data_IF_170968039112
#
_entry.id   IF_170968039112
#
_cell.length_a   1.000
_cell.length_b   1.000
_cell.length_c   1.000
_cell.angle_alpha   90.00
_cell.angle_beta   90.00
_cell.angle_gamma   90.00
#
_symmetry.space_group_name_H-M   'P 1'
#
loop_
_entity.id
_entity.type
_entity.pdbx_description
1 polymer ?
2 non-polymer ?
3 water ?
#
# COMPACT_ATOMS: atom_id res chain seq x y z
N UNK A 24 -13.58 -0.78 9.13
CA UNK A 24 -13.09 -1.03 7.73
C UNK A 24 -12.93 -2.52 7.45
N UNK A 25 -13.18 -2.92 6.21
CA UNK A 25 -13.15 -4.34 5.86
C UNK A 25 -11.87 -4.68 5.11
N UNK A 26 -11.70 -5.97 4.80
CA UNK A 26 -10.54 -6.41 4.06
C UNK A 26 -10.52 -5.78 2.67
N UNK A 27 -11.68 -5.54 2.07
CA UNK A 27 -11.73 -4.89 0.75
C UNK A 27 -11.01 -3.55 0.69
N UNK A 28 -11.13 -2.76 1.76
CA UNK A 28 -10.50 -1.44 1.79
C UNK A 28 -8.98 -1.54 1.79
N UNK A 29 -8.46 -2.75 2.05
CA UNK A 29 -7.02 -2.99 2.07
C UNK A 29 -6.48 -3.41 0.69
N UNK A 30 -7.38 -3.50 -0.31
CA UNK A 30 -7.04 -3.71 -1.72
C UNK A 30 -6.41 -5.07 -2.02
N UNK A 31 -6.75 -6.07 -1.22
CA UNK A 31 -6.25 -7.43 -1.42
C UNK A 31 -6.88 -8.01 -2.66
N UNK A 32 -6.19 -8.95 -3.28
CA UNK A 32 -6.70 -9.64 -4.46
C UNK A 32 -7.92 -10.51 -4.12
N UNK A 33 -8.76 -10.75 -5.12
CA UNK A 33 -9.99 -11.51 -4.89
C UNK A 33 -9.74 -12.93 -4.32
N UNK A 34 -8.75 -13.68 -4.83
CA UNK A 34 -8.53 -15.00 -4.23
C UNK A 34 -8.16 -14.95 -2.75
N UNK A 35 -7.41 -13.92 -2.35
CA UNK A 35 -7.04 -13.78 -0.94
C UNK A 35 -8.26 -13.36 -0.12
N UNK A 36 -9.07 -12.44 -0.65
CA UNK A 36 -10.30 -12.03 0.05
C UNK A 36 -11.23 -13.23 0.29
N UNK A 37 -11.40 -14.04 -0.75
CA UNK A 37 -12.26 -15.22 -0.66
C UNK A 37 -11.68 -16.25 0.31
N UNK A 38 -10.37 -16.40 0.31
CA UNK A 38 -9.70 -17.31 1.23
C UNK A 38 -9.82 -16.88 2.67
N UNK A 39 -9.64 -15.58 2.93
CA UNK A 39 -9.81 -15.06 4.28
C UNK A 39 -11.19 -15.39 4.80
N UNK A 40 -12.21 -15.11 4.01
CA UNK A 40 -13.57 -15.36 4.49
C UNK A 40 -13.81 -16.86 4.68
N UNK A 41 -13.32 -17.69 3.75
CA UNK A 41 -13.46 -19.14 3.87
C UNK A 41 -12.76 -19.69 5.11
N UNK A 42 -11.65 -19.07 5.50
CA UNK A 42 -10.86 -19.45 6.66
C UNK A 42 -11.40 -18.90 7.98
N UNK A 43 -12.52 -18.16 7.92
CA UNK A 43 -13.16 -17.63 9.13
C UNK A 43 -12.70 -16.24 9.55
N UNK A 44 -12.00 -15.54 8.67
CA UNK A 44 -11.54 -14.19 8.97
C UNK A 44 -12.44 -13.17 8.27
N UNK A 45 -13.43 -12.68 9.02
CA UNK A 45 -14.47 -11.83 8.44
C UNK A 45 -14.03 -10.38 8.32
N UNK A 46 -13.38 -9.85 9.36
CA UNK A 46 -12.95 -8.45 9.39
C UNK A 46 -11.51 -8.36 9.90
N UNK A 47 -10.74 -7.38 9.39
CA UNK A 47 -9.36 -7.26 9.88
C UNK A 47 -9.26 -6.81 11.35
N UNK A 48 -8.31 -7.39 12.07
CA UNK A 48 -7.93 -6.89 13.39
C UNK A 48 -7.17 -5.56 13.27
N UNK A 49 -7.06 -4.80 14.37
CA UNK A 49 -6.34 -3.54 14.33
C UNK A 49 -4.94 -3.65 13.72
N UNK A 50 -4.18 -4.69 14.07
CA UNK A 50 -2.83 -4.80 13.50
C UNK A 50 -2.86 -5.12 12.00
N UNK A 51 -3.87 -5.85 11.56
CA UNK A 51 -4.06 -6.16 10.15
C UNK A 51 -4.44 -4.92 9.33
N UNK A 52 -5.33 -4.09 9.87
CA UNK A 52 -5.63 -2.81 9.22
C UNK A 52 -4.40 -1.97 8.96
N UNK A 53 -3.52 -1.92 9.94
CA UNK A 53 -2.31 -1.11 9.81
C UNK A 53 -1.26 -1.75 8.92
N UNK A 54 -0.99 -3.04 9.12
CA UNK A 54 0.17 -3.66 8.49
C UNK A 54 -0.05 -4.10 7.06
N UNK A 55 -1.27 -4.53 6.69
CA UNK A 55 -1.46 -5.12 5.35
C UNK A 55 -1.14 -4.11 4.23
N UNK A 56 -1.69 -2.87 4.30
CA UNK A 56 -1.33 -1.94 3.21
C UNK A 56 0.15 -1.62 3.11
N UNK A 57 0.80 -1.50 4.26
CA UNK A 57 2.24 -1.22 4.30
C UNK A 57 3.02 -2.41 3.72
N UNK A 58 2.57 -3.63 4.00
CA UNK A 58 3.17 -4.82 3.39
C UNK A 58 2.99 -4.84 1.90
N UNK A 59 1.79 -4.53 1.42
CA UNK A 59 1.53 -4.48 -0.03
C UNK A 59 2.37 -3.40 -0.72
N UNK A 60 2.72 -2.34 0.01
CA UNK A 60 3.55 -1.27 -0.49
C UNK A 60 5.02 -1.70 -0.73
N UNK A 61 5.41 -2.85 -0.18
CA UNK A 61 6.75 -3.36 -0.36
C UNK A 61 7.75 -2.94 0.71
N UNK A 62 7.29 -2.27 1.75
CA UNK A 62 8.16 -1.75 2.79
C UNK A 62 8.67 -2.85 3.71
N UNK A 63 9.89 -2.68 4.22
CA UNK A 63 10.36 -3.50 5.33
C UNK A 63 9.55 -3.14 6.58
N UNK A 64 8.99 -4.14 7.25
CA UNK A 64 8.16 -3.95 8.44
C UNK A 64 8.70 -4.64 9.65
N UNK A 65 8.63 -3.95 10.78
CA UNK A 65 8.76 -4.54 12.10
C UNK A 65 7.41 -4.39 12.78
N UNK A 66 6.71 -5.50 13.01
CA UNK A 66 5.40 -5.50 13.63
C UNK A 66 5.58 -6.05 15.04
N UNK A 67 5.41 -5.18 16.03
CA UNK A 67 5.58 -5.54 17.44
C UNK A 67 4.25 -5.40 18.13
N UNK A 68 3.68 -6.53 18.53
CA UNK A 68 2.40 -6.54 19.23
C UNK A 68 2.26 -7.86 19.95
N UNK A 69 1.47 -7.84 21.02
CA UNK A 69 1.35 -9.01 21.88
C UNK A 69 0.79 -10.23 21.15
N UNK A 70 1.02 -11.40 21.73
CA UNK A 70 0.43 -12.61 21.19
C UNK A 70 -1.08 -12.47 21.05
N UNK A 71 -1.61 -13.06 19.99
CA UNK A 71 -3.02 -13.10 19.76
C UNK A 71 -3.63 -11.93 19.01
N UNK A 72 -2.79 -10.98 18.58
CA UNK A 72 -3.28 -9.78 17.90
C UNK A 72 -3.49 -9.99 16.40
N UNK A 73 -2.94 -11.07 15.85
CA UNK A 73 -3.16 -11.41 14.43
C UNK A 73 -1.94 -11.27 13.54
N UNK A 74 -0.75 -11.30 14.14
CA UNK A 74 0.48 -11.10 13.37
C UNK A 74 0.79 -12.22 12.37
N UNK A 75 0.52 -13.47 12.75
CA UNK A 75 0.75 -14.60 11.84
C UNK A 75 -0.14 -14.47 10.62
N UNK A 76 -1.40 -14.13 10.87
CA UNK A 76 -2.31 -13.92 9.79
C UNK A 76 -1.88 -12.71 8.93
N UNK A 77 -1.37 -11.62 9.56
CA UNK A 77 -0.79 -10.45 8.83
C UNK A 77 0.17 -10.93 7.76
N UNK A 78 1.25 -11.57 8.20
CA UNK A 78 2.30 -11.90 7.25
C UNK A 78 1.89 -12.96 6.25
N UNK A 79 1.01 -13.86 6.66
CA UNK A 79 0.53 -14.88 5.74
C UNK A 79 -0.31 -14.25 4.64
N UNK A 80 -1.10 -13.24 4.99
CA UNK A 80 -1.95 -12.52 4.02
C UNK A 80 -1.10 -11.68 3.06
N UNK A 81 -0.13 -10.95 3.61
CA UNK A 81 0.78 -10.19 2.76
C UNK A 81 1.50 -11.13 1.80
N UNK A 82 2.00 -12.25 2.33
CA UNK A 82 2.67 -13.24 1.51
C UNK A 82 1.81 -13.74 0.36
N UNK A 83 0.61 -14.24 0.69
CA UNK A 83 -0.26 -14.79 -0.35
C UNK A 83 -0.64 -13.75 -1.39
N UNK A 84 -0.90 -12.52 -0.97
CA UNK A 84 -1.29 -11.47 -1.92
C UNK A 84 -0.15 -11.11 -2.86
N UNK A 85 1.09 -11.30 -2.41
CA UNK A 85 2.26 -10.96 -3.21
C UNK A 85 2.63 -12.02 -4.24
N UNK A 86 2.09 -13.23 -4.09
CA UNK A 86 2.55 -14.37 -4.90
C UNK A 86 2.13 -14.23 -6.34
N UNK A 87 3.04 -14.63 -7.24
CA UNK A 87 2.73 -14.81 -8.67
C UNK A 87 2.48 -16.32 -8.79
N UNK A 88 1.22 -16.70 -8.72
CA UNK A 88 0.83 -18.09 -8.59
C UNK A 88 1.27 -18.93 -9.80
N UNK A 89 1.18 -18.34 -10.98
CA UNK A 89 1.56 -19.04 -12.21
C UNK A 89 3.06 -19.27 -12.38
N UNK A 90 3.88 -18.65 -11.53
CA UNK A 90 5.32 -18.88 -11.53
C UNK A 90 5.66 -19.86 -10.40
N UNK A 91 5.94 -21.11 -10.77
CA UNK A 91 6.16 -22.16 -9.77
C UNK A 91 7.63 -22.09 -9.35
N UNK A 92 7.90 -21.12 -8.50
CA UNK A 92 9.24 -20.80 -8.02
C UNK A 92 9.10 -20.33 -6.59
N UNK A 93 10.17 -20.48 -5.81
CA UNK A 93 10.10 -20.13 -4.39
C UNK A 93 10.31 -18.63 -4.25
N UNK A 94 9.21 -17.92 -4.05
CA UNK A 94 9.19 -16.46 -4.01
C UNK A 94 9.25 -15.92 -2.58
N UNK A 95 8.91 -16.76 -1.62
CA UNK A 95 8.74 -16.35 -0.23
C UNK A 95 9.39 -17.39 0.66
N UNK A 96 10.18 -16.91 1.62
CA UNK A 96 10.86 -17.73 2.62
C UNK A 96 10.47 -17.23 4.01
N UNK A 97 9.96 -18.16 4.84
CA UNK A 97 9.49 -17.81 6.18
C UNK A 97 10.22 -18.69 7.19
N UNK A 98 10.84 -18.03 8.19
CA UNK A 98 11.54 -18.76 9.26
C UNK A 98 10.76 -18.72 10.56
N UNK A 99 10.82 -19.84 11.27
CA UNK A 99 10.18 -20.03 12.58
C UNK A 99 11.17 -20.64 13.55
N UNK A 100 11.03 -20.31 14.86
CA UNK A 100 11.98 -20.83 15.87
C UNK A 100 11.80 -22.25 16.33
N UNK A 101 10.65 -22.84 16.05
CA UNK A 101 10.41 -24.23 16.39
C UNK A 101 9.70 -24.93 15.24
N UNK A 102 9.82 -26.26 15.25
CA UNK A 102 9.13 -27.11 14.29
C UNK A 102 7.61 -26.91 14.35
N UNK A 103 7.06 -26.79 15.55
CA UNK A 103 5.62 -26.66 15.71
C UNK A 103 5.11 -25.34 15.14
N UNK A 104 5.84 -24.25 15.35
CA UNK A 104 5.43 -22.98 14.78
C UNK A 104 5.54 -22.97 13.26
N UNK A 105 6.58 -23.60 12.71
CA UNK A 105 6.66 -23.73 11.25
C UNK A 105 5.40 -24.36 10.68
N UNK A 106 4.93 -25.42 11.33
CA UNK A 106 3.72 -26.08 10.87
C UNK A 106 2.47 -25.22 11.07
N UNK A 107 2.40 -24.50 12.19
CA UNK A 107 1.29 -23.58 12.38
C UNK A 107 1.21 -22.56 11.23
N UNK A 108 2.36 -22.01 10.84
CA UNK A 108 2.38 -21.07 9.70
C UNK A 108 1.86 -21.74 8.43
N UNK A 109 2.34 -22.95 8.15
CA UNK A 109 1.84 -23.71 7.01
C UNK A 109 0.33 -23.90 7.04
N UNK A 110 -0.22 -24.18 8.23
CA UNK A 110 -1.67 -24.37 8.35
C UNK A 110 -2.42 -23.08 8.00
N UNK A 111 -1.92 -21.93 8.47
CA UNK A 111 -2.57 -20.64 8.20
C UNK A 111 -2.52 -20.31 6.71
N UNK A 112 -1.33 -20.45 6.11
CA UNK A 112 -1.17 -20.16 4.69
C UNK A 112 -2.06 -21.06 3.83
N UNK A 113 -2.10 -22.34 4.18
CA UNK A 113 -2.91 -23.28 3.41
C UNK A 113 -4.39 -22.93 3.54
N UNK A 114 -4.84 -22.52 4.73
CA UNK A 114 -6.25 -22.14 4.93
C UNK A 114 -6.63 -20.87 4.15
N UNK A 115 -5.83 -19.82 4.29
CA UNK A 115 -6.14 -18.56 3.62
C UNK A 115 -5.94 -18.70 2.10
N UNK A 116 -5.04 -19.60 1.70
CA UNK A 116 -4.74 -19.82 0.29
C UNK A 116 -5.60 -20.86 -0.36
N UNK A 117 -6.69 -21.27 0.30
CA UNK A 117 -7.53 -22.37 -0.18
C UNK A 117 -8.17 -22.12 -1.55
N UNK A 118 -8.34 -20.86 -1.95
CA UNK A 118 -8.92 -20.55 -3.27
C UNK A 118 -7.85 -20.38 -4.37
N UNK A 119 -6.59 -20.56 -4.01
CA UNK A 119 -5.47 -20.39 -4.93
C UNK A 119 -5.06 -21.75 -5.44
N UNK A 120 -5.60 -22.11 -6.60
CA UNK A 120 -5.36 -23.40 -7.18
C UNK A 120 -3.88 -23.61 -7.49
N UNK A 121 -3.33 -24.73 -7.05
CA UNK A 121 -1.93 -25.05 -7.30
C UNK A 121 -0.94 -24.40 -6.36
N UNK A 122 -1.41 -23.73 -5.31
CA UNK A 122 -0.50 -23.17 -4.31
C UNK A 122 0.32 -24.28 -3.69
N UNK A 123 1.63 -24.06 -3.62
CA UNK A 123 2.56 -25.02 -3.03
C UNK A 123 3.32 -24.36 -1.87
N UNK A 124 2.94 -24.71 -0.66
CA UNK A 124 3.61 -24.25 0.56
C UNK A 124 4.06 -25.48 1.33
N UNK A 125 5.34 -25.51 1.73
CA UNK A 125 5.94 -26.70 2.33
C UNK A 125 6.82 -26.35 3.49
N UNK A 126 6.92 -27.30 4.42
CA UNK A 126 7.64 -27.15 5.68
C UNK A 126 8.96 -27.94 5.64
N UNK A 127 10.05 -27.26 6.00
CA UNK A 127 11.40 -27.80 5.94
C UNK A 127 12.02 -27.76 7.33
N UNK A 128 12.00 -28.94 7.97
CA UNK A 128 12.47 -29.14 9.34
C UNK A 128 13.32 -30.41 9.42
N UNK A 129 13.98 -30.60 10.54
CA UNK A 129 14.82 -31.76 10.74
C UNK A 129 14.02 -33.05 10.77
N UNK A 130 14.66 -34.14 10.40
CA UNK A 130 14.09 -35.49 10.51
C UNK A 130 13.55 -36.10 9.22
N UNK A 131 13.40 -35.31 8.18
CA UNK A 131 13.06 -35.78 6.84
C UNK A 131 14.35 -35.86 6.02
N UNK A 132 14.52 -36.91 5.20
CA UNK A 132 15.71 -36.96 4.37
C UNK A 132 15.85 -35.76 3.46
N UNK A 133 17.08 -35.29 3.32
CA UNK A 133 17.34 -34.16 2.45
C UNK A 133 16.91 -34.43 1.01
N UNK A 134 16.99 -35.68 0.55
CA UNK A 134 16.59 -36.01 -0.80
C UNK A 134 15.09 -35.74 -1.05
N UNK A 135 14.29 -35.89 -0.01
CA UNK A 135 12.87 -35.61 -0.13
C UNK A 135 12.59 -34.12 -0.12
N UNK A 136 13.31 -33.38 0.71
CA UNK A 136 13.22 -31.92 0.65
C UNK A 136 13.59 -31.45 -0.76
N UNK A 137 14.66 -32.02 -1.33
CA UNK A 137 15.10 -31.61 -2.70
C UNK A 137 13.93 -31.73 -3.68
N UNK A 138 13.26 -32.87 -3.68
CA UNK A 138 12.13 -33.10 -4.57
C UNK A 138 11.00 -32.11 -4.31
N UNK A 139 10.67 -31.88 -3.06
CA UNK A 139 9.57 -30.98 -2.72
C UNK A 139 9.87 -29.54 -3.15
N UNK A 140 11.15 -29.14 -3.10
CA UNK A 140 11.54 -27.79 -3.48
C UNK A 140 11.44 -27.52 -4.98
N UNK A 141 11.23 -28.57 -5.78
CA UNK A 141 10.98 -28.39 -7.23
C UNK A 141 9.59 -27.83 -7.52
N UNK A 142 8.69 -27.88 -6.56
CA UNK A 142 7.33 -27.34 -6.70
C UNK A 142 6.98 -26.66 -5.40
N UNK A 143 7.45 -25.44 -5.22
CA UNK A 143 7.31 -24.77 -3.91
C UNK A 143 7.28 -23.26 -4.08
N UNK A 144 6.12 -22.65 -3.89
CA UNK A 144 5.99 -21.19 -3.91
C UNK A 144 6.50 -20.54 -2.62
N UNK A 145 6.18 -21.16 -1.48
CA UNK A 145 6.46 -20.61 -0.16
C UNK A 145 7.12 -21.69 0.68
N UNK A 146 8.38 -21.44 1.07
CA UNK A 146 9.14 -22.34 1.92
C UNK A 146 9.06 -21.80 3.34
N UNK A 147 8.66 -22.67 4.27
CA UNK A 147 8.57 -22.34 5.69
C UNK A 147 9.49 -23.32 6.42
N UNK A 148 10.38 -22.86 7.29
CA UNK A 148 11.21 -23.81 7.99
C UNK A 148 12.01 -23.23 9.11
N UNK A 149 12.80 -24.11 9.70
CA UNK A 149 13.70 -23.68 10.75
C UNK A 149 15.01 -23.21 10.14
N UNK A 150 15.70 -22.26 10.81
CA UNK A 150 16.90 -21.70 10.16
C UNK A 150 18.01 -22.68 9.81
N UNK A 151 18.24 -23.68 10.65
CA UNK A 151 19.31 -24.64 10.36
C UNK A 151 19.02 -25.46 9.09
N UNK A 152 17.81 -26.00 8.98
CA UNK A 152 17.47 -26.79 7.80
C UNK A 152 17.44 -25.92 6.55
N UNK A 153 16.87 -24.71 6.63
CA UNK A 153 16.85 -23.83 5.48
C UNK A 153 18.27 -23.50 5.02
N UNK A 154 19.17 -23.18 5.96
CA UNK A 154 20.56 -22.89 5.58
C UNK A 154 21.17 -24.09 4.84
N UNK A 155 20.94 -25.29 5.38
CA UNK A 155 21.51 -26.49 4.75
C UNK A 155 21.00 -26.63 3.30
N UNK A 156 19.70 -26.41 3.11
CA UNK A 156 19.09 -26.55 1.80
C UNK A 156 19.59 -25.49 0.79
N UNK A 157 19.84 -24.27 1.26
CA UNK A 157 20.41 -23.25 0.40
C UNK A 157 21.87 -23.59 0.04
N UNK A 158 22.63 -24.05 1.03
CA UNK A 158 24.04 -24.41 0.79
C UNK A 158 24.15 -25.52 -0.25
N UNK A 159 23.22 -26.48 -0.22
CA UNK A 159 23.21 -27.56 -1.20
C UNK A 159 22.64 -27.16 -2.56
N UNK A 160 22.11 -25.94 -2.65
CA UNK A 160 21.39 -25.45 -3.82
C UNK A 160 20.12 -26.27 -4.12
N UNK A 161 19.56 -26.89 -3.10
CA UNK A 161 18.24 -27.51 -3.21
C UNK A 161 17.14 -26.47 -3.16
N UNK A 162 17.34 -25.44 -2.34
CA UNK A 162 16.56 -24.20 -2.41
C UNK A 162 17.49 -23.18 -3.04
N UNK A 163 17.27 -22.83 -4.31
CA UNK A 163 18.03 -21.75 -4.91
C UNK A 163 17.30 -20.46 -4.54
N UNK A 164 17.99 -19.55 -3.87
CA UNK A 164 17.26 -18.38 -3.34
C UNK A 164 17.02 -17.26 -4.35
N UNK A 165 17.39 -17.46 -5.62
CA UNK A 165 17.34 -16.40 -6.61
C UNK A 165 15.98 -15.82 -6.93
N UNK A 166 14.90 -16.56 -6.67
CA UNK A 166 13.56 -16.00 -6.88
C UNK A 166 12.90 -15.47 -5.63
N UNK A 167 13.59 -15.52 -4.49
CA UNK A 167 12.97 -15.04 -3.26
C UNK A 167 12.93 -13.51 -3.29
N UNK A 168 11.74 -12.95 -3.10
CA UNK A 168 11.59 -11.50 -2.96
C UNK A 168 11.01 -11.07 -1.62
N UNK A 169 10.56 -12.02 -0.79
CA UNK A 169 9.95 -11.71 0.49
C UNK A 169 10.50 -12.68 1.55
N UNK A 170 11.09 -12.13 2.59
CA UNK A 170 11.77 -12.91 3.63
C UNK A 170 11.12 -12.52 4.95
N UNK A 171 10.57 -13.48 5.68
CA UNK A 171 9.74 -13.24 6.87
C UNK A 171 10.32 -13.97 8.08
N UNK A 172 10.45 -13.23 9.17
CA UNK A 172 10.89 -13.77 10.44
C UNK A 172 9.71 -13.77 11.41
N UNK A 173 9.20 -14.95 11.76
CA UNK A 173 8.13 -15.08 12.76
C UNK A 173 8.74 -15.29 14.14
N UNK A 174 8.22 -14.58 15.13
CA UNK A 174 8.78 -14.60 16.48
C UNK A 174 10.25 -14.19 16.44
N UNK A 175 10.49 -13.00 15.90
CA UNK A 175 11.85 -12.58 15.63
C UNK A 175 12.69 -12.46 16.92
N UNK A 176 12.05 -12.08 18.02
CA UNK A 176 12.73 -12.10 19.32
C UNK A 176 13.31 -13.49 19.66
N UNK A 177 12.49 -14.53 19.51
CA UNK A 177 12.94 -15.88 19.79
C UNK A 177 13.97 -16.36 18.77
N UNK A 178 13.84 -15.92 17.52
CA UNK A 178 14.82 -16.28 16.49
C UNK A 178 16.21 -15.71 16.72
N UNK A 179 16.27 -14.52 17.29
CA UNK A 179 17.52 -13.75 17.30
C UNK A 179 18.12 -13.57 18.69
N UNK A 180 17.46 -14.07 19.73
CA UNK A 180 17.97 -13.99 21.10
C UNK A 180 19.27 -14.80 21.29
N UNK A 181 19.94 -14.58 22.41
CA UNK A 181 21.18 -15.30 22.68
C UNK A 181 20.94 -16.80 22.67
N UNK A 182 21.84 -17.52 22.03
CA UNK A 182 21.75 -18.97 21.97
C UNK A 182 20.79 -19.49 20.91
N UNK A 183 20.27 -18.59 20.04
CA UNK A 183 19.30 -18.98 19.03
C UNK A 183 19.94 -18.93 17.65
N UNK A 184 19.27 -18.34 16.65
CA UNK A 184 19.62 -18.55 15.24
C UNK A 184 20.23 -17.34 14.51
N UNK A 185 20.77 -16.35 15.24
CA UNK A 185 21.32 -15.16 14.55
C UNK A 185 22.39 -15.51 13.52
N UNK A 186 23.28 -16.44 13.80
CA UNK A 186 24.32 -16.76 12.82
C UNK A 186 23.72 -17.36 11.54
N UNK A 187 22.77 -18.27 11.68
CA UNK A 187 22.17 -18.90 10.51
C UNK A 187 21.33 -17.90 9.73
N UNK A 188 20.64 -17.00 10.43
CA UNK A 188 19.80 -16.02 9.77
C UNK A 188 20.66 -14.99 9.04
N UNK A 189 21.79 -14.58 9.65
CA UNK A 189 22.72 -13.70 8.94
C UNK A 189 23.16 -14.36 7.62
N UNK A 190 23.50 -15.64 7.68
CA UNK A 190 23.96 -16.39 6.52
C UNK A 190 22.87 -16.47 5.46
N UNK A 191 21.66 -16.84 5.88
CA UNK A 191 20.53 -16.95 4.94
C UNK A 191 20.29 -15.59 4.28
N UNK A 192 20.26 -14.54 5.10
CA UNK A 192 20.01 -13.20 4.58
C UNK A 192 21.00 -12.85 3.47
N UNK A 193 22.26 -13.15 3.73
CA UNK A 193 23.33 -12.80 2.79
C UNK A 193 23.24 -13.60 1.48
N UNK A 194 22.60 -14.77 1.50
CA UNK A 194 22.44 -15.61 0.29
C UNK A 194 21.34 -15.11 -0.64
N UNK A 195 20.44 -14.29 -0.12
CA UNK A 195 19.26 -13.84 -0.85
C UNK A 195 19.59 -12.76 -1.85
N UNK A 196 18.72 -12.54 -2.83
CA UNK A 196 18.94 -11.41 -3.75
C UNK A 196 19.03 -10.07 -3.03
N UNK A 197 19.75 -9.14 -3.66
CA UNK A 197 19.87 -7.79 -3.14
C UNK A 197 18.52 -7.08 -2.95
N UNK A 198 17.66 -7.25 -3.93
CA UNK A 198 16.35 -6.60 -3.96
C UNK A 198 15.30 -7.53 -3.38
N UNK A 199 14.80 -7.20 -2.20
CA UNK A 199 13.80 -8.01 -1.51
C UNK A 199 13.17 -7.18 -0.41
N UNK A 200 12.04 -7.68 0.06
CA UNK A 200 11.30 -7.11 1.18
C UNK A 200 11.43 -8.02 2.40
N UNK A 201 11.60 -7.42 3.58
CA UNK A 201 11.62 -8.22 4.77
C UNK A 201 10.54 -7.78 5.75
N UNK A 202 9.97 -8.78 6.40
CA UNK A 202 9.01 -8.59 7.47
C UNK A 202 9.50 -9.32 8.69
N UNK A 203 9.45 -8.66 9.84
CA UNK A 203 9.75 -9.29 11.10
C UNK A 203 8.59 -9.03 12.02
N UNK A 204 8.04 -10.08 12.63
CA UNK A 204 6.96 -9.90 13.60
C UNK A 204 7.43 -10.48 14.93
N UNK A 205 7.04 -9.82 16.01
CA UNK A 205 7.53 -10.20 17.33
C UNK A 205 6.62 -9.68 18.43
N UNK A 206 6.50 -10.45 19.52
CA UNK A 206 5.74 -9.98 20.68
C UNK A 206 6.49 -8.88 21.42
N UNK A 207 7.82 -8.93 21.38
CA UNK A 207 8.68 -7.98 22.11
C UNK A 207 9.74 -7.38 21.20
N UNK A 208 10.30 -6.26 21.62
CA UNK A 208 11.34 -5.58 20.87
C UNK A 208 12.47 -5.11 21.81
N UNK A 209 13.21 -6.05 22.40
CA UNK A 209 14.31 -5.68 23.27
C UNK A 209 15.49 -5.16 22.46
N UNK A 210 16.48 -4.57 23.14
CA UNK A 210 17.64 -4.01 22.44
C UNK A 210 18.30 -5.06 21.53
N UNK A 211 18.41 -6.31 21.96
CA UNK A 211 19.13 -7.27 21.13
C UNK A 211 18.43 -7.44 19.76
N UNK A 212 17.11 -7.32 19.75
CA UNK A 212 16.35 -7.49 18.51
C UNK A 212 16.47 -6.22 17.66
N UNK A 213 16.30 -5.05 18.28
CA UNK A 213 16.50 -3.79 17.57
C UNK A 213 17.87 -3.82 16.87
N UNK A 214 18.89 -4.22 17.62
CA UNK A 214 20.26 -4.22 17.08
C UNK A 214 20.41 -5.27 15.98
N UNK A 215 19.87 -6.47 16.18
CA UNK A 215 20.02 -7.52 15.17
C UNK A 215 19.38 -7.15 13.84
N UNK A 216 18.21 -6.51 13.90
CA UNK A 216 17.46 -6.23 12.67
C UNK A 216 18.10 -5.13 11.83
N UNK A 217 19.02 -4.35 12.41
CA UNK A 217 19.75 -3.38 11.60
C UNK A 217 20.61 -4.02 10.51
N UNK A 218 20.93 -5.31 10.63
CA UNK A 218 21.67 -6.01 9.61
C UNK A 218 20.82 -6.19 8.35
N UNK A 219 19.51 -6.25 8.52
CA UNK A 219 18.61 -6.70 7.47
C UNK A 219 17.72 -5.61 6.89
N UNK A 220 17.45 -4.55 7.66
CA UNK A 220 16.50 -3.51 7.26
C UNK A 220 17.14 -2.15 7.44
N UNK A 221 17.29 -1.44 6.34
CA UNK A 221 17.96 -0.14 6.38
C UNK A 221 17.14 0.93 7.09
N UNK A 222 15.84 0.95 6.87
CA UNK A 222 14.98 2.00 7.43
C UNK A 222 13.57 1.46 7.58
N UNK A 223 13.40 0.53 8.51
CA UNK A 223 12.10 -0.15 8.60
C UNK A 223 10.96 0.75 9.04
N UNK A 224 9.76 0.37 8.64
CA UNK A 224 8.53 0.95 9.16
C UNK A 224 8.03 0.08 10.32
N UNK A 225 7.73 0.73 11.43
CA UNK A 225 7.25 0.07 12.64
C UNK A 225 5.74 0.08 12.67
N UNK A 226 5.17 -1.04 13.06
CA UNK A 226 3.74 -1.18 13.26
C UNK A 226 3.49 -1.67 14.68
N UNK A 227 2.78 -0.86 15.45
CA UNK A 227 2.41 -1.16 16.81
C UNK A 227 0.98 -0.73 17.04
N UNK A 228 0.34 -1.29 18.04
CA UNK A 228 -1.02 -0.86 18.40
C UNK A 228 -0.96 0.37 19.29
N UNK B 24 15.66 6.40 -6.17
CA UNK B 24 15.00 5.39 -7.07
C UNK B 24 14.48 6.05 -8.33
N UNK B 25 13.84 5.25 -9.19
CA UNK B 25 13.15 5.78 -10.38
C UNK B 25 11.64 5.53 -10.25
N UNK B 26 10.86 6.06 -11.20
CA UNK B 26 9.41 5.90 -11.15
C UNK B 26 8.98 4.46 -11.39
N UNK B 27 9.75 3.72 -12.21
CA UNK B 27 9.37 2.35 -12.53
C UNK B 27 9.33 1.47 -11.27
N UNK B 28 10.19 1.79 -10.30
CA UNK B 28 10.24 1.06 -9.03
C UNK B 28 9.01 1.32 -8.15
N UNK B 29 8.29 2.41 -8.44
CA UNK B 29 7.04 2.70 -7.74
C UNK B 29 5.85 1.89 -8.30
N UNK B 30 6.11 1.10 -9.36
CA UNK B 30 5.15 0.13 -9.90
C UNK B 30 3.87 0.76 -10.46
N UNK B 31 4.03 1.96 -11.00
CA UNK B 31 2.97 2.65 -11.69
C UNK B 31 2.66 1.94 -13.02
N UNK B 32 1.46 2.15 -13.54
CA UNK B 32 1.07 1.60 -14.83
C UNK B 32 1.92 2.21 -15.94
N UNK B 33 2.07 1.46 -17.04
CA UNK B 33 2.88 1.92 -18.18
C UNK B 33 2.46 3.30 -18.71
N UNK B 34 1.14 3.54 -18.91
CA UNK B 34 0.74 4.87 -19.39
C UNK B 34 1.17 6.02 -18.48
N UNK B 35 1.15 5.81 -17.18
CA UNK B 35 1.57 6.84 -16.23
C UNK B 35 3.09 7.02 -16.23
N UNK B 36 3.83 5.90 -16.25
CA UNK B 36 5.29 5.96 -16.35
C UNK B 36 5.75 6.75 -17.58
N UNK B 37 5.16 6.45 -18.73
CA UNK B 37 5.52 7.12 -19.99
C UNK B 37 5.11 8.59 -20.00
N UNK B 38 3.95 8.88 -19.43
CA UNK B 38 3.47 10.27 -19.29
C UNK B 38 4.38 11.10 -18.41
N UNK B 39 4.82 10.54 -17.29
CA UNK B 39 5.76 11.23 -16.41
C UNK B 39 7.03 11.59 -17.18
N UNK B 40 7.59 10.61 -17.90
CA UNK B 40 8.78 10.82 -18.72
C UNK B 40 8.56 11.91 -19.78
N UNK B 41 7.46 11.82 -20.49
CA UNK B 41 7.09 12.80 -21.52
C UNK B 41 6.92 14.21 -20.95
N UNK B 42 6.34 14.31 -19.76
CA UNK B 42 6.12 15.59 -19.08
C UNK B 42 7.39 16.16 -18.45
N UNK B 43 8.51 15.44 -18.56
CA UNK B 43 9.78 15.90 -18.00
C UNK B 43 10.04 15.48 -16.57
N UNK B 44 9.26 14.50 -16.07
CA UNK B 44 9.44 13.95 -14.72
C UNK B 44 10.35 12.72 -14.79
N UNK B 45 11.64 12.95 -14.60
CA UNK B 45 12.66 11.92 -14.81
C UNK B 45 12.78 10.96 -13.63
N UNK B 46 12.93 11.51 -12.43
CA UNK B 46 13.09 10.70 -11.23
C UNK B 46 12.25 11.30 -10.11
N UNK B 47 11.69 10.43 -9.25
CA UNK B 47 10.84 10.92 -8.17
C UNK B 47 11.60 11.74 -7.11
N UNK B 48 10.94 12.77 -6.59
CA UNK B 48 11.48 13.56 -5.50
C UNK B 48 11.34 12.76 -4.20
N UNK B 49 12.04 13.17 -3.14
CA UNK B 49 11.92 12.45 -1.88
C UNK B 49 10.47 12.24 -1.38
N UNK B 50 9.61 13.26 -1.47
CA UNK B 50 8.23 13.11 -1.01
C UNK B 50 7.44 12.17 -1.93
N UNK B 51 7.76 12.17 -3.22
CA UNK B 51 7.13 11.26 -4.17
C UNK B 51 7.50 9.78 -3.93
N UNK B 52 8.77 9.51 -3.63
CA UNK B 52 9.21 8.16 -3.32
C UNK B 52 8.43 7.58 -2.14
N UNK B 53 8.15 8.43 -1.14
CA UNK B 53 7.39 7.96 0.05
C UNK B 53 5.89 7.86 -0.22
N UNK B 54 5.32 8.93 -0.78
CA UNK B 54 3.87 9.08 -0.80
C UNK B 54 3.18 8.29 -1.90
N UNK B 55 3.83 8.16 -3.06
CA UNK B 55 3.17 7.51 -4.17
C UNK B 55 2.80 6.04 -3.86
N UNK B 56 3.76 5.22 -3.37
CA UNK B 56 3.38 3.87 -2.98
C UNK B 56 2.27 3.76 -1.90
N UNK B 57 2.34 4.60 -0.88
CA UNK B 57 1.33 4.62 0.16
C UNK B 57 -0.05 4.95 -0.42
N UNK B 58 -0.09 5.88 -1.35
CA UNK B 58 -1.32 6.26 -2.03
C UNK B 58 -1.87 5.16 -2.91
N UNK B 59 -0.99 4.52 -3.69
CA UNK B 59 -1.42 3.41 -4.52
C UNK B 59 -2.04 2.28 -3.68
N UNK B 60 -1.56 2.11 -2.44
CA UNK B 60 -2.07 1.03 -1.59
C UNK B 60 -3.32 1.43 -0.80
N UNK B 61 -3.90 2.59 -1.13
CA UNK B 61 -5.22 2.98 -0.68
C UNK B 61 -5.36 3.68 0.65
N UNK B 62 -4.25 4.02 1.27
CA UNK B 62 -4.27 4.70 2.56
C UNK B 62 -4.71 6.16 2.44
N UNK B 63 -5.46 6.64 3.43
CA UNK B 63 -5.67 8.09 3.56
C UNK B 63 -4.33 8.72 3.92
N UNK B 64 -3.94 9.78 3.21
CA UNK B 64 -2.65 10.43 3.42
C UNK B 64 -2.81 11.90 3.79
N UNK B 65 -1.98 12.34 4.73
CA UNK B 65 -1.71 13.75 4.97
C UNK B 65 -0.25 13.95 4.63
N UNK B 66 0.02 14.68 3.56
CA UNK B 66 1.37 14.94 3.11
C UNK B 66 1.68 16.37 3.48
N UNK B 67 2.58 16.57 4.46
CA UNK B 67 2.96 17.91 4.90
C UNK B 67 4.42 18.16 4.52
N UNK B 68 4.63 19.07 3.58
CA UNK B 68 5.99 19.42 3.15
C UNK B 68 5.94 20.76 2.46
N UNK B 69 7.09 21.44 2.45
CA UNK B 69 7.16 22.81 1.99
C UNK B 69 6.83 22.92 0.51
N UNK B 70 6.53 24.13 0.09
CA UNK B 70 6.25 24.38 -1.31
C UNK B 70 7.43 23.93 -2.18
N UNK B 71 7.13 23.36 -3.33
CA UNK B 71 8.14 22.95 -4.29
C UNK B 71 8.73 21.56 -4.12
N UNK B 72 8.20 20.78 -3.17
CA UNK B 72 8.71 19.44 -2.91
C UNK B 72 8.12 18.36 -3.84
N UNK B 73 7.05 18.69 -4.56
CA UNK B 73 6.45 17.78 -5.53
C UNK B 73 5.10 17.21 -5.11
N UNK B 74 4.39 17.88 -4.21
CA UNK B 74 3.13 17.35 -3.69
C UNK B 74 2.00 17.30 -4.72
N UNK B 75 1.93 18.31 -5.59
CA UNK B 75 0.92 18.32 -6.66
C UNK B 75 1.12 17.13 -7.60
N UNK B 76 2.38 16.88 -7.97
CA UNK B 76 2.72 15.68 -8.76
C UNK B 76 2.36 14.39 -8.03
N UNK B 77 2.60 14.35 -6.72
CA UNK B 77 2.23 13.16 -5.92
C UNK B 77 0.76 12.81 -6.11
N UNK B 78 -0.15 13.76 -5.85
CA UNK B 78 -1.55 13.39 -5.90
C UNK B 78 -2.04 13.21 -7.34
N UNK B 79 -1.43 13.92 -8.28
CA UNK B 79 -1.81 13.80 -9.68
C UNK B 79 -1.44 12.42 -10.21
N UNK B 80 -0.29 11.92 -9.79
CA UNK B 80 0.18 10.63 -10.21
C UNK B 80 -0.64 9.51 -9.56
N UNK B 81 -0.91 9.64 -8.26
CA UNK B 81 -1.78 8.66 -7.58
C UNK B 81 -3.15 8.63 -8.25
N UNK B 82 -3.70 9.81 -8.54
CA UNK B 82 -5.00 9.90 -9.20
C UNK B 82 -5.02 9.19 -10.56
N UNK B 83 -4.10 9.54 -11.45
CA UNK B 83 -4.08 8.95 -12.79
C UNK B 83 -3.85 7.44 -12.75
N UNK B 84 -2.98 6.98 -11.85
CA UNK B 84 -2.68 5.55 -11.78
C UNK B 84 -3.89 4.75 -11.28
N UNK B 85 -4.76 5.42 -10.51
CA UNK B 85 -5.97 4.79 -9.96
C UNK B 85 -7.16 4.77 -10.89
N UNK B 86 -7.09 5.54 -11.98
CA UNK B 86 -8.23 5.74 -12.83
C UNK B 86 -8.54 4.52 -13.68
N UNK B 87 -9.83 4.22 -13.83
CA UNK B 87 -10.31 3.22 -14.77
C UNK B 87 -10.84 3.98 -15.99
N UNK B 88 -10.00 4.07 -17.04
CA UNK B 88 -10.31 4.93 -18.18
C UNK B 88 -11.60 4.54 -18.90
N UNK B 89 -11.85 3.22 -18.94
CA UNK B 89 -13.00 2.67 -19.65
C UNK B 89 -14.32 2.97 -18.94
N UNK B 90 -14.26 3.29 -17.65
CA UNK B 90 -15.44 3.75 -16.91
C UNK B 90 -15.50 5.27 -17.05
N UNK B 91 -16.53 5.75 -17.75
CA UNK B 91 -16.63 7.16 -18.11
C UNK B 91 -17.15 8.05 -16.97
N UNK B 92 -17.58 7.44 -15.86
CA UNK B 92 -18.08 8.20 -14.71
C UNK B 92 -16.97 8.94 -13.96
N UNK B 93 -17.36 9.99 -13.23
CA UNK B 93 -16.43 10.78 -12.44
C UNK B 93 -15.96 9.99 -11.22
N UNK B 94 -14.66 9.69 -11.18
CA UNK B 94 -14.05 8.82 -10.15
C UNK B 94 -13.23 9.58 -9.12
N UNK B 95 -12.81 10.80 -9.47
CA UNK B 95 -11.85 11.56 -8.68
C UNK B 95 -12.30 13.01 -8.60
N UNK B 96 -12.29 13.55 -7.39
CA UNK B 96 -12.65 14.95 -7.14
C UNK B 96 -11.51 15.63 -6.40
N UNK B 97 -11.04 16.76 -6.96
CA UNK B 97 -9.92 17.48 -6.41
C UNK B 97 -10.32 18.93 -6.17
N UNK B 98 -10.09 19.41 -4.93
CA UNK B 98 -10.42 20.78 -4.56
C UNK B 98 -9.17 21.62 -4.43
N UNK B 99 -9.26 22.87 -4.89
CA UNK B 99 -8.19 23.85 -4.79
C UNK B 99 -8.78 25.15 -4.22
N UNK B 100 -7.96 25.93 -3.50
CA UNK B 100 -8.46 27.16 -2.86
C UNK B 100 -8.62 28.36 -3.77
N UNK B 101 -7.99 28.33 -4.95
CA UNK B 101 -8.09 29.44 -5.91
C UNK B 101 -8.29 28.91 -7.32
N UNK B 102 -8.83 29.78 -8.17
CA UNK B 102 -9.03 29.45 -9.59
C UNK B 102 -7.69 29.08 -10.25
N UNK B 103 -6.65 29.85 -9.96
CA UNK B 103 -5.36 29.63 -10.60
C UNK B 103 -4.80 28.25 -10.22
N UNK B 104 -4.91 27.86 -8.95
CA UNK B 104 -4.42 26.55 -8.53
C UNK B 104 -5.24 25.41 -9.14
N UNK B 105 -6.56 25.58 -9.26
CA UNK B 105 -7.35 24.56 -9.94
C UNK B 105 -6.82 24.29 -11.33
N UNK B 106 -6.51 25.36 -12.05
CA UNK B 106 -6.01 25.24 -13.42
C UNK B 106 -4.61 24.61 -13.45
N UNK B 107 -3.75 25.01 -12.52
CA UNK B 107 -2.42 24.39 -12.41
C UNK B 107 -2.54 22.87 -12.26
N UNK B 108 -3.47 22.42 -11.42
CA UNK B 108 -3.68 20.98 -11.25
C UNK B 108 -4.11 20.32 -12.56
N UNK B 109 -5.04 20.98 -13.24
CA UNK B 109 -5.49 20.49 -14.53
C UNK B 109 -4.32 20.39 -15.53
N UNK B 110 -3.43 21.36 -15.50
CA UNK B 110 -2.27 21.35 -16.40
C UNK B 110 -1.36 20.16 -16.12
N UNK B 111 -1.08 19.90 -14.84
CA UNK B 111 -0.22 18.77 -14.44
C UNK B 111 -0.85 17.43 -14.83
N UNK B 112 -2.12 17.26 -14.51
CA UNK B 112 -2.84 16.04 -14.83
C UNK B 112 -2.90 15.79 -16.34
N UNK B 113 -3.18 16.83 -17.10
CA UNK B 113 -3.25 16.75 -18.55
C UNK B 113 -1.88 16.35 -19.12
N UNK B 114 -0.80 16.91 -18.57
CA UNK B 114 0.55 16.61 -19.05
C UNK B 114 1.00 15.19 -18.69
N UNK B 115 0.82 14.79 -17.42
CA UNK B 115 1.20 13.43 -16.99
C UNK B 115 0.29 12.38 -17.63
N UNK B 116 -0.96 12.76 -17.92
CA UNK B 116 -1.95 11.86 -18.52
C UNK B 116 -1.97 11.86 -20.04
N UNK B 117 -0.94 12.43 -20.64
CA UNK B 117 -0.89 12.61 -22.08
C UNK B 117 -0.90 11.28 -22.87
N UNK B 118 -0.46 10.19 -22.25
CA UNK B 118 -0.50 8.89 -22.92
C UNK B 118 -1.81 8.13 -22.68
N UNK B 119 -2.75 8.73 -21.94
CA UNK B 119 -3.99 8.05 -21.58
C UNK B 119 -5.15 8.46 -22.49
N UNK B 120 -5.45 7.64 -23.47
CA UNK B 120 -6.45 7.94 -24.51
C UNK B 120 -7.85 8.11 -23.91
N UNK B 121 -8.49 9.23 -24.21
CA UNK B 121 -9.86 9.48 -23.75
C UNK B 121 -9.97 10.02 -22.33
N UNK B 122 -8.83 10.38 -21.74
CA UNK B 122 -8.84 11.01 -20.41
C UNK B 122 -9.60 12.33 -20.44
N UNK B 123 -10.53 12.50 -19.51
CA UNK B 123 -11.34 13.72 -19.40
C UNK B 123 -11.17 14.32 -18.01
N UNK B 124 -10.44 15.44 -17.96
CA UNK B 124 -10.22 16.17 -16.73
C UNK B 124 -10.62 17.62 -16.99
N UNK B 125 -11.45 18.18 -16.12
CA UNK B 125 -12.02 19.51 -16.35
C UNK B 125 -12.05 20.32 -15.09
N UNK B 126 -12.03 21.64 -15.27
CA UNK B 126 -11.98 22.62 -14.22
C UNK B 126 -13.33 23.31 -14.02
N UNK B 127 -13.79 23.34 -12.77
CA UNK B 127 -15.09 23.91 -12.39
C UNK B 127 -14.89 25.05 -11.42
N UNK B 128 -15.00 26.26 -11.98
CA UNK B 128 -14.79 27.50 -11.25
C UNK B 128 -15.88 28.49 -11.64
N UNK B 129 -15.98 29.59 -10.90
CA UNK B 129 -17.00 30.58 -11.17
C UNK B 129 -16.82 31.25 -12.52
N UNK B 130 -17.92 31.73 -13.08
CA UNK B 130 -17.88 32.56 -14.29
C UNK B 130 -18.28 31.87 -15.58
N UNK B 131 -18.31 30.52 -15.55
CA UNK B 131 -18.86 29.73 -16.66
C UNK B 131 -20.31 29.42 -16.32
N UNK B 132 -21.24 29.56 -17.28
CA UNK B 132 -22.63 29.20 -16.99
C UNK B 132 -22.79 27.77 -16.49
N UNK B 133 -23.63 27.59 -15.47
CA UNK B 133 -23.85 26.27 -14.87
C UNK B 133 -24.30 25.24 -15.91
N UNK B 134 -25.05 25.66 -16.92
CA UNK B 134 -25.53 24.76 -17.98
C UNK B 134 -24.38 24.16 -18.79
N UNK B 135 -23.31 24.92 -18.96
CA UNK B 135 -22.12 24.42 -19.64
C UNK B 135 -21.31 23.48 -18.76
N UNK B 136 -21.20 23.77 -17.46
CA UNK B 136 -20.63 22.81 -16.53
C UNK B 136 -21.42 21.50 -16.55
N UNK B 137 -22.75 21.60 -16.56
CA UNK B 137 -23.60 20.42 -16.64
C UNK B 137 -23.23 19.53 -17.84
N UNK B 138 -23.08 20.14 -19.01
CA UNK B 138 -22.72 19.39 -20.20
C UNK B 138 -21.31 18.76 -20.06
N UNK B 139 -20.35 19.54 -19.57
CA UNK B 139 -18.98 19.06 -19.41
C UNK B 139 -18.89 17.87 -18.44
N UNK B 140 -19.73 17.88 -17.39
CA UNK B 140 -19.75 16.82 -16.38
C UNK B 140 -20.28 15.48 -16.90
N UNK B 141 -20.88 15.48 -18.10
CA UNK B 141 -21.28 14.24 -18.77
C UNK B 141 -20.08 13.46 -19.31
N UNK B 142 -18.95 14.14 -19.49
CA UNK B 142 -17.70 13.50 -19.95
C UNK B 142 -16.53 13.96 -19.09
N UNK B 143 -16.40 13.36 -17.92
CA UNK B 143 -15.43 13.82 -16.93
C UNK B 143 -14.99 12.73 -15.96
N UNK B 144 -13.75 12.27 -16.11
CA UNK B 144 -13.16 11.30 -15.18
C UNK B 144 -12.72 11.97 -13.89
N UNK B 145 -12.13 13.16 -14.01
CA UNK B 145 -11.52 13.83 -12.89
C UNK B 145 -12.03 15.27 -12.87
N UNK B 146 -12.77 15.62 -11.83
CA UNK B 146 -13.30 16.98 -11.64
C UNK B 146 -12.38 17.74 -10.70
N UNK B 147 -11.91 18.91 -11.13
CA UNK B 147 -11.05 19.76 -10.35
C UNK B 147 -11.77 21.09 -10.17
N UNK B 148 -11.87 21.63 -8.96
CA UNK B 148 -12.54 22.90 -8.83
C UNK B 148 -12.43 23.56 -7.49
N UNK B 149 -13.05 24.73 -7.38
CA UNK B 149 -13.14 25.43 -6.10
C UNK B 149 -14.33 24.87 -5.31
N UNK B 150 -14.25 24.91 -3.97
CA UNK B 150 -15.32 24.23 -3.22
C UNK B 150 -16.73 24.81 -3.40
N UNK B 151 -16.86 26.12 -3.58
CA UNK B 151 -18.19 26.70 -3.77
C UNK B 151 -18.85 26.20 -5.04
N UNK B 152 -18.12 26.20 -6.15
CA UNK B 152 -18.66 25.73 -7.41
C UNK B 152 -18.95 24.24 -7.37
N UNK B 153 -18.03 23.47 -6.82
CA UNK B 153 -18.24 22.02 -6.72
C UNK B 153 -19.49 21.71 -5.86
N UNK B 154 -19.63 22.37 -4.71
CA UNK B 154 -20.81 22.16 -3.89
C UNK B 154 -22.10 22.45 -4.68
N UNK B 155 -22.12 23.56 -5.42
CA UNK B 155 -23.32 23.90 -6.18
C UNK B 155 -23.62 22.82 -7.22
N UNK B 156 -22.59 22.35 -7.93
CA UNK B 156 -22.79 21.36 -8.97
C UNK B 156 -23.34 20.04 -8.41
N UNK B 157 -22.92 19.69 -7.20
CA UNK B 157 -23.46 18.50 -6.55
C UNK B 157 -24.90 18.75 -6.09
N UNK B 158 -25.16 19.91 -5.49
CA UNK B 158 -26.52 20.29 -5.05
C UNK B 158 -27.53 20.21 -6.19
N UNK B 159 -27.12 20.70 -7.35
CA UNK B 159 -27.99 20.73 -8.52
C UNK B 159 -28.10 19.41 -9.26
N UNK B 160 -27.38 18.39 -8.78
CA UNK B 160 -27.34 17.07 -9.38
C UNK B 160 -26.70 17.11 -10.77
N UNK B 161 -25.82 18.07 -11.00
CA UNK B 161 -25.04 18.13 -12.24
C UNK B 161 -23.79 17.26 -12.14
N UNK B 162 -23.18 17.24 -10.96
CA UNK B 162 -22.13 16.29 -10.62
C UNK B 162 -22.77 15.25 -9.70
N UNK B 163 -22.91 14.03 -10.20
CA UNK B 163 -23.36 12.89 -9.41
C UNK B 163 -22.10 12.28 -8.78
N UNK B 164 -21.96 12.37 -7.44
CA UNK B 164 -20.71 11.90 -6.82
C UNK B 164 -20.64 10.40 -6.52
N UNK B 165 -21.64 9.64 -6.99
CA UNK B 165 -21.76 8.23 -6.63
C UNK B 165 -20.62 7.30 -7.02
N UNK B 166 -19.80 7.69 -8.01
CA UNK B 166 -18.65 6.89 -8.42
C UNK B 166 -17.31 7.44 -7.93
N UNK B 167 -17.35 8.49 -7.11
CA UNK B 167 -16.11 9.08 -6.60
C UNK B 167 -15.50 8.14 -5.54
N UNK B 168 -14.27 7.70 -5.79
CA UNK B 168 -13.54 6.87 -4.83
C UNK B 168 -12.27 7.54 -4.29
N UNK B 169 -11.91 8.71 -4.81
CA UNK B 169 -10.69 9.41 -4.42
C UNK B 169 -11.04 10.89 -4.33
N UNK B 170 -10.81 11.47 -3.16
CA UNK B 170 -11.15 12.87 -2.85
C UNK B 170 -9.87 13.53 -2.36
N UNK B 171 -9.44 14.60 -3.03
CA UNK B 171 -8.14 15.19 -2.81
C UNK B 171 -8.28 16.68 -2.47
N UNK B 172 -7.62 17.09 -1.38
CA UNK B 172 -7.55 18.48 -0.95
C UNK B 172 -6.14 19.02 -1.19
N UNK B 173 -6.00 19.94 -2.14
CA UNK B 173 -4.73 20.59 -2.42
C UNK B 173 -4.66 21.88 -1.59
N UNK B 174 -3.51 22.13 -0.95
CA UNK B 174 -3.34 23.26 -0.06
C UNK B 174 -4.42 23.22 1.02
N UNK B 175 -4.43 22.11 1.76
CA UNK B 175 -5.50 21.87 2.71
C UNK B 175 -5.55 22.92 3.83
N UNK B 176 -4.38 23.45 4.20
CA UNK B 176 -4.31 24.57 5.15
C UNK B 176 -5.13 25.78 4.68
N UNK B 177 -4.90 26.18 3.45
CA UNK B 177 -5.63 27.31 2.86
C UNK B 177 -7.10 27.01 2.68
N UNK B 178 -7.43 25.77 2.35
CA UNK B 178 -8.83 25.35 2.15
C UNK B 178 -9.64 25.39 3.43
N UNK B 179 -8.99 25.15 4.56
CA UNK B 179 -9.72 24.90 5.81
C UNK B 179 -9.49 25.96 6.89
N UNK B 180 -8.68 26.98 6.60
CA UNK B 180 -8.40 28.06 7.56
C UNK B 180 -9.63 28.95 7.79
N UNK B 181 -9.57 29.78 8.82
CA UNK B 181 -10.67 30.69 9.13
C UNK B 181 -10.99 31.57 7.93
N UNK B 182 -12.27 31.69 7.61
CA UNK B 182 -12.72 32.49 6.47
C UNK B 182 -12.69 31.78 5.12
N UNK B 183 -12.32 30.50 5.13
CA UNK B 183 -12.20 29.72 3.90
C UNK B 183 -13.35 28.72 3.76
N UNK B 184 -13.07 27.49 3.32
CA UNK B 184 -14.09 26.60 2.79
C UNK B 184 -14.48 25.40 3.66
N UNK B 185 -14.22 25.45 4.97
CA UNK B 185 -14.55 24.28 5.81
C UNK B 185 -16.02 23.88 5.72
N UNK B 186 -16.95 24.84 5.73
CA UNK B 186 -18.36 24.46 5.67
C UNK B 186 -18.69 23.76 4.35
N UNK B 187 -18.21 24.31 3.23
CA UNK B 187 -18.46 23.70 1.92
C UNK B 187 -17.79 22.33 1.79
N UNK B 188 -16.56 22.21 2.29
CA UNK B 188 -15.86 20.92 2.22
C UNK B 188 -16.52 19.88 3.12
N UNK B 189 -16.97 20.27 4.33
CA UNK B 189 -17.77 19.37 5.17
C UNK B 189 -18.98 18.88 4.37
N UNK B 190 -19.69 19.79 3.70
CA UNK B 190 -20.88 19.41 2.94
C UNK B 190 -20.54 18.47 1.78
N UNK B 191 -19.52 18.83 1.00
CA UNK B 191 -19.07 17.99 -0.10
C UNK B 191 -18.67 16.60 0.40
N UNK B 192 -17.85 16.56 1.45
CA UNK B 192 -17.45 15.28 2.03
C UNK B 192 -18.66 14.39 2.33
N UNK B 193 -19.67 14.98 2.96
CA UNK B 193 -20.87 14.24 3.35
C UNK B 193 -21.69 13.71 2.16
N UNK B 194 -21.56 14.36 0.99
CA UNK B 194 -22.26 13.92 -0.20
C UNK B 194 -21.61 12.72 -0.88
N UNK B 195 -20.36 12.43 -0.54
CA UNK B 195 -19.59 11.41 -1.24
C UNK B 195 -19.87 10.02 -0.70
N UNK B 196 -19.55 8.98 -1.50
CA UNK B 196 -19.71 7.62 -0.98
C UNK B 196 -18.88 7.36 0.28
N UNK B 197 -19.38 6.46 1.13
CA UNK B 197 -18.64 6.09 2.34
C UNK B 197 -17.32 5.42 1.99
N UNK B 198 -17.32 4.59 0.96
CA UNK B 198 -16.13 3.86 0.54
C UNK B 198 -15.30 4.75 -0.39
N UNK B 199 -14.26 5.37 0.17
CA UNK B 199 -13.39 6.25 -0.61
C UNK B 199 -12.06 6.43 0.11
N UNK B 200 -11.08 6.91 -0.65
CA UNK B 200 -9.77 7.29 -0.16
C UNK B 200 -9.64 8.80 -0.20
N UNK B 201 -8.98 9.35 0.81
CA UNK B 201 -8.70 10.78 0.89
C UNK B 201 -7.23 11.09 0.89
N UNK B 202 -6.83 12.10 0.11
CA UNK B 202 -5.48 12.67 0.19
C UNK B 202 -5.59 14.14 0.52
N UNK B 203 -4.81 14.59 1.49
CA UNK B 203 -4.69 16.01 1.78
C UNK B 203 -3.22 16.37 1.75
N UNK B 204 -2.87 17.38 0.96
CA UNK B 204 -1.48 17.87 0.91
C UNK B 204 -1.46 19.32 1.36
N UNK B 205 -0.42 19.69 2.07
CA UNK B 205 -0.35 21.02 2.66
C UNK B 205 1.10 21.42 2.99
N UNK B 206 1.41 22.69 2.88
CA UNK B 206 2.73 23.17 3.30
C UNK B 206 2.84 23.16 4.83
N UNK B 207 1.73 23.39 5.53
CA UNK B 207 1.74 23.48 7.00
C UNK B 207 0.67 22.57 7.59
N UNK B 208 0.80 22.28 8.87
CA UNK B 208 -0.17 21.43 9.59
C UNK B 208 -0.46 22.01 10.98
N UNK B 209 -1.12 23.17 11.02
CA UNK B 209 -1.49 23.79 12.29
C UNK B 209 -2.65 23.04 12.93
N UNK B 210 -2.91 23.36 14.20
CA UNK B 210 -3.97 22.65 14.93
C UNK B 210 -5.31 22.71 14.21
N UNK B 211 -5.65 23.86 13.60
CA UNK B 211 -6.96 23.95 12.96
C UNK B 211 -7.09 22.91 11.86
N UNK B 212 -5.98 22.64 11.17
CA UNK B 212 -6.00 21.68 10.06
C UNK B 212 -6.05 20.25 10.60
N UNK B 213 -5.21 19.97 11.57
CA UNK B 213 -5.25 18.66 12.24
C UNK B 213 -6.68 18.35 12.71
N UNK B 214 -7.30 19.33 13.35
CA UNK B 214 -8.65 19.12 13.88
C UNK B 214 -9.68 18.94 12.77
N UNK B 215 -9.61 19.80 11.75
CA UNK B 215 -10.56 19.72 10.65
C UNK B 215 -10.52 18.37 9.92
N UNK B 216 -9.32 17.83 9.73
CA UNK B 216 -9.17 16.60 8.97
C UNK B 216 -9.68 15.37 9.72
N UNK B 217 -9.92 15.49 11.02
CA UNK B 217 -10.52 14.37 11.77
C UNK B 217 -11.96 14.06 11.33
N UNK B 218 -12.62 15.03 10.69
CA UNK B 218 -13.95 14.79 10.13
C UNK B 218 -13.92 13.82 8.95
N UNK B 219 -12.78 13.76 8.27
CA UNK B 219 -12.69 13.09 6.96
C UNK B 219 -11.87 11.81 6.95
N UNK B 220 -10.91 11.71 7.87
CA UNK B 220 -9.94 10.61 7.87
C UNK B 220 -9.86 10.01 9.26
N UNK B 221 -10.20 8.73 9.36
CA UNK B 221 -10.28 8.04 10.64
C UNK B 221 -8.94 7.85 11.31
N UNK B 222 -7.92 7.51 10.52
CA UNK B 222 -6.61 7.19 11.05
C UNK B 222 -5.56 7.36 9.96
N UNK B 223 -5.33 8.61 9.56
CA UNK B 223 -4.49 8.85 8.40
C UNK B 223 -3.02 8.50 8.59
N UNK B 224 -2.37 8.21 7.47
CA UNK B 224 -0.93 8.06 7.39
C UNK B 224 -0.31 9.41 7.05
N UNK B 225 0.72 9.79 7.80
CA UNK B 225 1.42 11.05 7.60
C UNK B 225 2.68 10.84 6.81
N UNK B 226 2.91 11.73 5.84
CA UNK B 226 4.13 11.71 5.03
C UNK B 226 4.81 13.06 5.17
N UNK B 227 6.03 13.04 5.68
CA UNK B 227 6.85 14.23 5.83
C UNK B 227 8.26 13.89 5.43
N UNK B 228 9.06 14.92 5.19
CA UNK B 228 10.48 14.74 4.88
C UNK B 228 11.29 14.94 6.15
#
# INVERSE_FOLDING_TARGET
SMRTAQDLSSPRTRTGDVLLAEPADFESLLLSRPVLEGLRAAGFERPSPVQLKAIPLGRCGLDLIVQAKSGTGKTCVFSTIALDSLVLENLSTQILILAPTREIAVQIHSVITAIGIKMEGLECHVFIGGTPLSQDKTRLKKCHIAVGSPGRIKQLIELDYLNPGSIRLFILDEADKLLEEGSFQEQINWIYSSLPASKQMLAVSATYPEFLANALTKYMRDPTFVRLNS
SMRTAQDLSSPRTRTGDVLLAEPADFESLLLSRPVLEGLRAAGFERPSPVQLKAIPLGRCGLDLIVQAKSGTGKTCVFSTIALDSLVLENLSTQILILAPTREIAVQIHSVITAIGIKMEGLECHVFIGGTPLSQDKTRLKKCHIAVGSPGRIKQLIELDYLNPGSIRLFILDEADKLLEEGSFQEQINWIYSSLPASKQMLAVSATYPEFLANALTKYMRDPTFVRLNS
#
